data_IF_707480191758
#
_entry.id   IF_707480191758
#
_cell.length_a   1.000
_cell.length_b   1.000
_cell.length_c   1.000
_cell.angle_alpha   90.00
_cell.angle_beta   90.00
_cell.angle_gamma   90.00
#
_symmetry.space_group_name_H-M   'P 1'
#
loop_
_entity.id
_entity.type
_entity.pdbx_description
1 polymer ?
#
# COMPACT_ATOMS: atom_id res chain seq x y z
N UNK A 1 12.60 -15.15 -21.89
CA UNK A 1 11.42 -15.32 -20.91
C UNK A 1 11.77 -14.87 -19.64
N UNK A 2 11.58 -13.58 -19.16
CA UNK A 2 11.66 -12.77 -17.59
C UNK A 2 10.46 -13.70 -16.91
N UNK A 3 10.54 -14.58 -16.07
CA UNK A 3 9.47 -15.07 -15.23
C UNK A 3 9.10 -14.22 -14.35
N UNK A 4 8.15 -13.27 -14.59
CA UNK A 4 7.82 -11.98 -13.74
C UNK A 4 6.54 -13.01 -12.80
N UNK A 5 7.12 -12.61 -11.81
CA UNK A 5 6.01 -13.62 -10.63
C UNK A 5 4.57 -12.25 -11.13
N UNK A 6 3.34 -12.80 -11.01
CA UNK A 6 2.21 -11.56 -10.75
C UNK A 6 2.29 -11.26 -9.47
N UNK A 7 2.45 -9.66 -9.47
CA UNK A 7 2.58 -9.23 -8.07
C UNK A 7 1.14 -8.31 -8.04
N UNK A 8 0.51 -8.72 -6.59
CA UNK A 8 -0.39 -7.34 -6.05
C UNK A 8 0.32 -6.36 -5.26
N UNK A 9 -0.51 -5.52 -5.35
CA UNK A 9 -0.12 -4.39 -4.69
C UNK A 9 -1.06 -3.21 -3.95
N UNK A 10 -0.78 -3.50 -2.79
CA UNK A 10 -1.86 -2.69 -1.80
C UNK A 10 -1.26 -0.82 -1.98
N UNK A 11 -2.52 -0.50 -2.18
CA UNK A 11 -2.22 1.27 -1.92
C UNK A 11 -3.09 1.98 -0.78
N UNK A 12 -2.62 2.21 0.23
CA UNK A 12 -3.07 2.62 1.14
C UNK A 12 -3.77 3.80 1.45
N UNK A 13 -5.27 4.46 1.24
CA UNK A 13 -5.50 5.85 1.61
C UNK A 13 -5.54 6.23 -0.34
N UNK A 14 -5.99 5.77 -0.75
CA UNK A 14 -6.60 5.77 -2.28
C UNK A 14 -7.73 7.36 -2.73
N UNK A 15 -7.42 8.36 -2.27
CA UNK A 15 -8.31 9.32 -2.49
C UNK A 15 -7.90 9.75 -3.80
N UNK A 16 -8.53 11.04 -4.04
CA UNK A 16 -8.79 11.62 -5.27
C UNK A 16 -7.55 11.91 -6.17
N UNK A 17 -6.63 12.46 -5.42
CA UNK A 17 -5.12 12.40 -6.13
C UNK A 17 -4.52 11.36 -6.07
N UNK A 18 -4.63 10.01 -5.10
CA UNK A 18 -4.14 9.12 -5.69
C UNK A 18 -4.94 7.86 -6.82
N UNK A 19 -5.83 8.63 -6.72
CA UNK A 19 -6.68 7.45 -8.25
C UNK A 19 -5.58 7.63 -9.60
N UNK A 20 -5.01 8.95 -9.68
CA UNK A 20 -3.77 9.03 -10.34
C UNK A 20 -2.75 8.04 -10.32
N UNK A 21 -2.22 7.40 -9.09
CA UNK A 21 -1.40 6.75 -9.02
C UNK A 21 -1.58 5.24 -9.37
N UNK A 22 -2.78 4.74 -8.81
CA UNK A 22 -3.70 3.30 -9.26
C UNK A 22 -3.48 3.39 -10.86
N UNK A 23 -4.24 3.93 -11.38
CA UNK A 23 -4.14 4.44 -12.74
C UNK A 23 -2.73 4.07 -13.42
N UNK A 24 -1.79 4.77 -12.84
CA UNK A 24 -0.69 4.57 -13.37
C UNK A 24 0.15 3.25 -13.24
N UNK A 25 -0.24 2.68 -11.91
CA UNK A 25 -0.24 1.14 -11.59
C UNK A 25 -0.64 0.54 -12.81
N UNK A 26 -1.96 0.36 -12.78
CA UNK A 26 -2.67 -0.86 -13.42
C UNK A 26 -2.72 -0.29 -15.04
N UNK A 27 -1.80 0.48 -15.74
CA UNK A 27 -2.06 1.13 -16.77
C UNK A 27 -0.62 1.64 -16.94
N UNK A 28 0.91 0.94 -16.93
CA UNK A 28 1.91 1.54 -16.88
C UNK A 28 2.76 1.73 -18.78
N UNK A 29 3.56 2.08 -18.98
CA UNK A 29 3.73 2.58 -20.27
C UNK A 29 4.59 1.89 -21.21
N UNK A 30 5.49 0.59 -20.11
CA UNK A 30 6.27 0.03 -20.87
C UNK A 30 5.84 -1.58 -19.43
N UNK A 31 4.91 -2.15 -20.15
CA UNK A 31 4.32 -3.15 -19.41
C UNK A 31 5.36 -4.09 -18.89
N UNK A 32 6.44 -4.05 -19.65
CA UNK A 32 7.84 -5.27 -19.68
C UNK A 32 8.33 -5.11 -17.92
N UNK A 33 8.52 -4.10 -17.59
CA UNK A 33 9.23 -3.65 -16.65
C UNK A 33 8.89 -4.86 -15.05
N UNK A 34 7.21 -4.41 -15.17
CA UNK A 34 6.77 -5.18 -13.63
C UNK A 34 5.22 -5.52 -14.18
N UNK A 35 4.73 -6.53 -13.48
CA UNK A 35 3.52 -7.47 -14.17
C UNK A 35 2.70 -7.07 -12.69
N UNK A 36 2.01 -6.20 -12.94
CA UNK A 36 1.10 -5.78 -11.52
C UNK A 36 -0.56 -6.56 -12.07
N UNK A 37 -0.61 -7.53 -11.28
CA UNK A 37 -1.96 -8.39 -12.15
C UNK A 37 -2.57 -7.68 -11.15
N UNK A 38 -2.58 -7.45 -9.71
CA UNK A 38 -4.04 -7.06 -9.30
C UNK A 38 -3.17 -5.83 -8.14
N UNK A 39 -4.53 -5.12 -8.06
CA UNK A 39 -4.44 -3.84 -7.61
C UNK A 39 -5.22 -3.58 -6.00
N UNK A 40 -5.11 -3.29 -4.78
CA UNK A 40 -5.77 -3.61 -3.56
C UNK A 40 -6.00 -1.85 -3.21
N UNK A 41 -6.75 -1.23 -3.62
CA UNK A 41 -6.67 0.16 -2.64
C UNK A 41 -7.42 -0.02 -1.93
N UNK A 42 -7.38 0.64 -0.72
CA UNK A 42 -8.38 1.22 0.41
C UNK A 42 -8.48 3.25 0.62
N UNK A 43 -9.59 3.37 0.71
CA UNK A 43 -10.04 4.61 0.76
C UNK A 43 -11.07 4.75 2.52
N UNK A 44 -11.27 5.73 2.73
CA UNK A 44 -11.70 6.30 3.63
C UNK A 44 -13.24 6.66 4.13
N UNK A 45 -13.95 5.97 3.23
CA UNK A 45 -15.39 6.22 3.00
C UNK A 45 -16.04 5.75 2.14
N UNK A 46 -17.13 5.50 1.79
CA UNK A 46 -18.15 4.82 1.11
C UNK A 46 -17.69 5.35 -0.24
N UNK A 47 -18.40 7.07 -0.02
CA UNK A 47 -18.44 7.88 -1.37
C UNK A 47 -16.67 7.79 -2.47
N UNK A 48 -15.77 8.09 -1.46
CA UNK A 48 -14.76 7.70 -1.72
C UNK A 48 -14.20 6.43 -3.13
N UNK A 49 -15.04 5.42 -2.54
CA UNK A 49 -15.09 4.28 -3.15
C UNK A 49 -15.50 4.14 -4.15
N UNK A 50 -16.82 4.54 -4.09
CA UNK A 50 -17.26 4.62 -5.78
C UNK A 50 -16.80 5.83 -6.58
N UNK A 51 -16.48 7.14 -5.99
CA UNK A 51 -15.93 7.63 -6.96
C UNK A 51 -14.18 7.04 -7.63
N UNK A 52 -13.62 6.07 -6.66
CA UNK A 52 -12.27 4.94 -7.52
C UNK A 52 -12.89 4.27 -8.63
N UNK A 53 -13.69 3.49 -7.97
CA UNK A 53 -14.31 2.60 -8.55
C UNK A 53 -14.59 3.12 -10.05
N UNK A 54 -15.35 4.21 -10.41
CA UNK A 54 -16.01 4.56 -11.46
C UNK A 54 -14.60 5.17 -11.75
N UNK A 55 -13.96 5.86 -11.35
CA UNK A 55 -12.44 6.24 -12.11
C UNK A 55 -11.75 5.28 -12.75
N UNK A 56 -11.36 4.30 -12.60
CA UNK A 56 -10.89 2.73 -12.56
C UNK A 56 -11.40 2.00 -13.03
N UNK A 57 -12.75 2.45 -13.26
CA UNK A 57 -14.07 1.27 -13.92
C UNK A 57 -13.68 0.36 -14.99
N UNK A 58 -12.29 0.81 -15.71
CA UNK A 58 -11.43 -0.10 -17.00
C UNK A 58 -10.47 -1.14 -16.38
N UNK A 59 -10.32 -0.56 -15.66
CA UNK A 59 -9.40 -1.83 -14.42
C UNK A 59 -10.38 -2.48 -13.80
N UNK A 60 -11.81 -2.91 -13.41
CA UNK A 60 -12.36 -3.40 -12.66
C UNK A 60 -12.11 -4.63 -12.36
N UNK A 61 -11.61 -5.61 -13.24
CA UNK A 61 -11.07 -6.72 -13.00
C UNK A 61 -9.53 -6.84 -12.23
N UNK A 62 -9.23 -6.13 -12.48
CA UNK A 62 -7.88 -6.26 -11.51
C UNK A 62 -7.46 -5.16 -10.37
N UNK A 63 -8.91 -4.45 -9.98
CA UNK A 63 -9.14 -3.70 -8.84
C UNK A 63 -9.59 -3.88 -7.77
N UNK A 64 -9.66 -3.72 -6.27
CA UNK A 64 -10.22 -3.57 -5.33
C UNK A 64 -10.12 -2.99 -4.84
N UNK A 65 -11.41 -2.14 -4.44
CA UNK A 65 -11.63 -0.85 -3.45
C UNK A 65 -12.35 -1.55 -2.05
N UNK A 66 -11.31 -0.87 -1.22
CA UNK A 66 -11.99 -1.25 0.25
C UNK A 66 -11.60 -0.46 0.93
N UNK A 67 -12.79 -0.47 2.47
CA UNK A 67 -12.26 0.12 3.25
C UNK A 67 -11.44 0.70 3.64
N UNK A 68 -10.89 1.64 4.35
CA UNK A 68 -9.42 1.56 5.50
C UNK A 68 -9.53 0.87 6.33
N UNK A 69 -10.81 0.41 7.20
CA UNK A 69 -10.62 -0.40 8.28
C UNK A 69 -10.65 -2.14 8.00
N UNK A 70 -10.43 -2.17 6.31
CA UNK A 70 -9.59 -3.87 6.23
C UNK A 70 -8.35 -3.29 5.40
N UNK A 71 -7.73 -2.17 5.76
CA UNK A 71 -6.24 -1.92 5.60
C UNK A 71 -5.43 -3.47 5.99
N UNK A 72 -5.81 -3.98 6.90
CA UNK A 72 -4.85 -5.36 7.32
C UNK A 72 -5.29 -6.60 6.13
N UNK A 73 -6.21 -6.32 5.95
CA UNK A 73 -6.72 -7.85 4.70
C UNK A 73 -5.85 -7.11 3.29
N UNK A 74 -6.11 -6.10 2.99
CA UNK A 74 -5.09 -5.21 2.00
C UNK A 74 -3.60 -5.68 1.82
N UNK A 75 -3.40 -5.66 3.25
CA UNK A 75 -1.62 -5.96 3.30
C UNK A 75 -1.28 -7.25 3.05
N UNK A 76 -1.98 -7.85 3.94
CA UNK A 76 -2.14 -9.60 4.15
C UNK A 76 -2.31 -10.28 2.79
N UNK A 77 -2.94 -10.02 1.65
CA UNK A 77 -3.50 -9.91 0.10
C UNK A 77 -2.21 -9.87 -0.43
N UNK A 78 -1.65 -8.34 0.00
CA UNK A 78 -0.46 -7.71 -1.29
C UNK A 78 0.96 -8.39 -0.48
N UNK A 79 2.17 -8.17 -2.01
CA UNK A 79 3.11 -8.48 -1.96
C UNK A 79 3.91 -7.13 -1.63
N UNK A 80 3.52 -6.19 -2.27
CA UNK A 80 3.91 -4.68 -2.02
C UNK A 80 2.97 -3.74 -1.49
N UNK A 81 3.00 -2.71 -0.46
CA UNK A 81 2.38 -1.87 0.23
C UNK A 81 2.65 -0.55 0.32
N UNK A 82 1.81 0.63 -0.86
CA UNK A 82 1.91 1.58 -0.89
C UNK A 82 1.37 2.26 0.53
N UNK A 83 1.74 2.96 1.63
CA UNK A 83 1.53 3.59 2.47
C UNK A 83 1.31 5.42 1.82
N UNK A 84 -0.25 5.57 1.41
CA UNK A 84 -0.03 6.65 1.10
C UNK A 84 -1.17 7.23 1.58
N UNK A 85 -1.56 7.95 2.81
CA UNK A 85 -2.43 8.51 3.92
C UNK A 85 -1.96 9.71 4.55
N UNK A 86 -2.59 10.31 4.88
CA UNK A 86 -2.22 11.65 5.29
C UNK A 86 -1.34 11.13 6.93
N UNK A 87 -0.17 12.04 6.86
CA UNK A 87 0.70 11.62 8.10
C UNK A 87 -0.08 11.73 9.22
N UNK A 88 -0.83 12.29 9.97
CA UNK A 88 -1.99 12.77 10.73
C UNK A 88 -2.97 11.08 11.36
N UNK A 89 -2.86 10.28 10.11
CA UNK A 89 -3.85 9.27 10.72
C UNK A 89 -2.64 7.96 10.75
N UNK A 90 -1.16 8.06 10.53
CA UNK A 90 -0.87 7.39 11.10
C UNK A 90 -0.54 6.41 12.16
N UNK A 91 -0.75 6.87 13.64
CA UNK A 91 -1.20 6.14 14.91
C UNK A 91 -2.27 5.47 14.92
N UNK A 92 -3.76 6.13 14.01
CA UNK A 92 -4.72 5.14 13.99
C UNK A 92 -4.39 3.74 13.32
N UNK A 93 -3.46 4.16 11.78
CA UNK A 93 -3.60 2.95 10.85
C UNK A 93 -2.16 2.21 11.64
N UNK A 94 -1.43 2.45 12.04
CA UNK A 94 -0.36 1.60 12.53
C UNK A 94 -0.86 0.80 14.20
N UNK A 95 -1.54 1.65 14.97
CA UNK A 95 -2.22 1.12 15.91
C UNK A 95 -3.30 0.41 15.41
N UNK A 96 -3.70 0.02 14.39
CA UNK A 96 -5.01 -1.04 14.13
C UNK A 96 -4.41 -2.75 14.50
N UNK A 97 -5.40 -3.39 14.98
CA UNK A 97 -4.59 -4.37 15.51
C UNK A 97 -4.31 -5.63 14.39
N UNK A 98 -2.78 -6.17 14.43
CA UNK A 98 -2.94 -7.09 13.50
C UNK A 98 -1.82 -6.51 11.94
N UNK A 99 -2.06 -4.88 12.43
CA UNK A 99 -1.43 -4.20 10.62
C UNK A 99 -0.08 -4.21 10.87
N UNK A 100 0.84 -4.28 12.33
CA UNK A 100 2.11 -4.69 12.25
C UNK A 100 2.74 -5.49 11.73
N UNK A 101 1.73 -6.80 12.29
CA UNK A 101 2.49 -8.22 11.78
C UNK A 101 2.39 -8.36 10.54
N UNK A 102 1.23 -8.06 9.75
CA UNK A 102 1.22 -8.29 8.08
C UNK A 102 2.28 -7.41 7.32
N UNK A 103 2.53 -6.74 8.13
CA UNK A 103 3.57 -5.88 7.21
C UNK A 103 4.68 -6.46 6.99
N UNK A 104 5.19 -7.58 8.03
CA UNK A 104 6.92 -8.07 8.21
C UNK A 104 6.26 -9.20 6.74
N UNK A 105 8.09 -8.83 6.19
CA UNK A 105 8.01 -9.55 4.99
C UNK A 105 7.90 -8.62 3.84
N UNK A 106 6.92 -7.80 3.42
CA UNK A 106 6.46 -7.17 2.37
C UNK A 106 7.51 -5.98 1.85
N UNK A 107 7.50 -5.72 0.94
CA UNK A 107 8.10 -4.47 -0.03
C UNK A 107 7.42 -3.02 0.56
N UNK A 108 7.66 -2.20 1.41
CA UNK A 108 6.99 -1.38 1.71
C UNK A 108 7.18 -0.08 1.72
N UNK A 109 6.72 0.49 0.46
CA UNK A 109 7.31 1.97 0.37
C UNK A 109 5.85 3.06 0.58
N UNK A 110 6.58 4.24 1.59
CA UNK A 110 5.73 5.15 1.94
C UNK A 110 5.98 6.50 1.22
N UNK A 111 4.72 7.18 0.63
CA UNK A 111 4.90 8.32 0.20
C UNK A 111 4.25 9.55 1.11
N UNK A 112 3.79 9.37 2.18
CA UNK A 112 3.64 10.21 3.27
C UNK A 112 4.39 11.87 3.37
N UNK A 113 4.11 12.55 3.28
CA UNK A 113 4.98 13.75 3.41
C UNK A 113 5.42 14.02 5.03
N UNK A 114 6.75 14.41 5.15
CA UNK A 114 7.39 14.39 6.14
C UNK A 114 7.48 13.41 7.44
N UNK A 115 7.70 12.12 7.10
CA UNK A 115 7.63 10.61 8.14
C UNK A 115 9.00 10.48 7.14
N UNK A 116 9.74 10.52 8.09
CA UNK A 116 11.31 9.95 8.17
C UNK A 116 11.19 8.22 8.02
N UNK A 117 12.54 8.07 7.69
CA UNK A 117 12.62 6.45 7.55
C UNK A 117 12.94 5.72 8.99
N UNK A 118 13.02 6.67 9.80
CA UNK A 118 13.52 6.29 11.21
C UNK A 118 11.77 6.19 12.08
N UNK A 119 10.95 7.03 11.84
CA UNK A 119 9.81 7.47 12.20
C UNK A 119 9.08 6.17 11.92
N UNK A 120 9.40 5.74 10.73
CA UNK A 120 8.07 4.63 9.80
C UNK A 120 8.61 3.12 10.82
N UNK A 121 10.32 3.01 10.57
CA UNK A 121 9.99 1.60 11.40
C UNK A 121 10.13 2.04 12.99
N UNK A 122 9.68 3.08 13.78
CA UNK A 122 8.97 3.34 14.93
C UNK A 122 7.62 2.78 14.69
N UNK A 123 7.30 3.24 13.80
CA UNK A 123 5.76 3.03 13.57
C UNK A 123 5.18 1.31 13.20
N UNK A 124 6.33 0.82 12.81
CA UNK A 124 5.83 -0.40 11.92
C UNK A 124 6.62 -1.35 12.68
N UNK A 125 7.83 -1.32 13.68
CA UNK A 125 8.30 -1.96 14.43
C UNK A 125 7.56 -2.28 16.04
N UNK A 126 7.70 -3.64 16.46
CA UNK A 126 7.69 -3.74 18.07
C UNK A 126 8.20 -4.58 18.94
N UNK A 127 8.73 -4.01 20.32
CA UNK A 127 9.58 -4.70 21.19
C UNK A 127 10.96 -5.24 20.27
N UNK A 128 11.41 -6.55 20.54
CA UNK A 128 12.61 -6.60 20.02
C UNK A 128 12.89 -7.26 18.37
N UNK A 129 12.30 -6.38 17.61
CA UNK A 129 12.38 -7.06 16.38
C UNK A 129 12.84 -5.42 15.95
N UNK A 130 12.79 -4.18 16.32
CA UNK A 130 13.53 -3.22 15.69
C UNK A 130 15.04 -3.21 15.57
N UNK A 131 15.76 -4.36 16.33
CA UNK A 131 17.06 -5.11 17.00
C UNK A 131 17.52 -6.04 15.63
N UNK A 132 16.97 -5.86 14.64
CA UNK A 132 16.99 -7.40 13.80
C UNK A 132 17.90 -6.65 13.10
N UNK A 133 18.54 -7.83 12.31
CA UNK A 133 19.44 -7.38 10.67
C UNK A 133 19.10 -8.72 10.10
N UNK A 134 19.11 -8.69 8.64
CA UNK A 134 17.77 -7.38 8.00
C UNK A 134 16.96 -7.49 8.84
N UNK A 135 16.71 -6.16 8.84
CA UNK A 135 14.90 -5.20 9.42
C UNK A 135 14.01 -5.79 8.83
N UNK A 136 12.66 -6.51 9.79
CA UNK A 136 11.89 -7.17 8.64
C UNK A 136 10.78 -6.80 8.50
N UNK A 137 11.16 -5.07 7.64
CA UNK A 137 10.58 -4.16 6.83
C UNK A 137 11.54 -3.83 6.11
N UNK A 138 11.65 -4.24 4.60
CA UNK A 138 12.45 -3.10 3.75
C UNK A 138 11.28 -1.52 3.48
N UNK A 139 11.66 -0.65 3.83
CA UNK A 139 11.36 0.68 3.60
C UNK A 139 12.00 1.62 2.48
N UNK A 140 10.81 1.96 1.55
CA UNK A 140 11.63 3.14 1.16
C UNK A 140 10.67 4.45 0.93
N UNK A 141 11.04 5.76 0.99
CA UNK A 141 10.38 6.69 1.12
C UNK A 141 11.03 7.30 0.08
N UNK A 142 9.78 7.89 -0.66
CA UNK A 142 9.52 8.64 -1.86
C UNK A 142 9.70 10.26 -1.21
N UNK A 143 10.51 10.82 -2.11
CA UNK A 143 10.78 12.27 -1.22
C UNK A 143 9.31 13.04 -1.67
#
# INVERSE_FOLDING_TARGET
>A
MTNTTPLTVALLGCGNLRTALAAGILNPINGDAVDVNHLIATVGSEASQRCVQDALSKHSSRLTVLLAQENVRAVQEADVVLLAFKPVKREEVFGALGFKEVLRGKLVISIMAGISIKELNRLALEGKDALKDPSPLQAVRAP
#
